data_IF_512738996595
#
_entry.id   IF_512738996595
#
_cell.length_a   1.000
_cell.length_b   1.000
_cell.length_c   1.000
_cell.angle_alpha   90.00
_cell.angle_beta   90.00
_cell.angle_gamma   90.00
#
_symmetry.space_group_name_H-M   'P 1'
#
loop_
_entity.id
_entity.type
_entity.pdbx_description
1 polymer ?
2 non-polymer ?
3 water ?
#
# COMPACT_ATOMS: atom_id res chain seq x y z
N UNK A 1 7.02 4.29 12.61
CA UNK A 1 7.21 2.94 13.15
C UNK A 1 6.01 2.54 14.03
N UNK A 2 5.29 1.53 13.59
CA UNK A 2 4.13 1.06 14.30
C UNK A 2 4.56 0.17 15.48
N UNK A 3 3.78 0.15 16.56
CA UNK A 3 4.07 -0.81 17.63
C UNK A 3 3.92 -2.24 17.13
N UNK A 4 4.72 -3.14 17.71
CA UNK A 4 4.63 -4.54 17.33
C UNK A 4 3.31 -5.15 17.76
N UNK A 5 2.71 -4.63 18.84
CA UNK A 5 1.44 -5.12 19.36
C UNK A 5 0.61 -3.95 19.84
N UNK A 6 -0.72 -4.09 19.72
CA UNK A 6 -1.69 -3.09 20.14
C UNK A 6 -2.85 -3.81 20.83
N UNK A 7 -3.36 -3.23 21.91
CA UNK A 7 -4.55 -3.78 22.58
C UNK A 7 -5.30 -2.59 23.18
N UNK A 8 -6.34 -2.13 22.46
CA UNK A 8 -7.10 -0.96 22.91
C UNK A 8 -7.89 -1.22 24.19
N UNK A 9 -8.11 -2.49 24.58
CA UNK A 9 -8.76 -2.75 25.86
C UNK A 9 -7.95 -2.21 27.02
N UNK A 10 -6.63 -2.30 26.92
CA UNK A 10 -5.77 -1.84 28.00
C UNK A 10 -5.80 -0.32 28.14
N UNK A 11 -6.25 0.39 27.11
CA UNK A 11 -6.36 1.84 27.12
C UNK A 11 -7.75 2.33 27.48
N UNK A 12 -8.63 1.45 27.94
CA UNK A 12 -9.96 1.84 28.38
C UNK A 12 -10.88 2.28 27.25
N UNK A 13 -10.64 1.80 26.02
CA UNK A 13 -11.44 2.22 24.88
C UNK A 13 -12.44 1.17 24.40
N UNK A 14 -12.60 0.06 25.13
CA UNK A 14 -13.46 -1.03 24.69
C UNK A 14 -14.43 -1.38 25.81
N UNK A 15 -15.73 -1.40 25.48
CA UNK A 15 -16.76 -1.72 26.47
C UNK A 15 -16.84 -3.23 26.67
N UNK A 16 -17.68 -3.65 27.61
CA UNK A 16 -17.82 -5.08 27.87
C UNK A 16 -18.38 -5.79 26.63
N UNK A 17 -18.05 -7.08 26.52
CA UNK A 17 -18.53 -7.88 25.42
C UNK A 17 -20.04 -8.01 25.49
N UNK A 18 -20.69 -7.86 24.34
CA UNK A 18 -22.15 -7.95 24.22
C UNK A 18 -22.55 -9.31 23.62
N UNK A 19 -23.84 -9.61 23.72
CA UNK A 19 -24.39 -10.87 23.23
C UNK A 19 -25.57 -10.59 22.32
N UNK A 20 -25.42 -10.85 21.02
CA UNK A 20 -26.48 -10.51 20.08
C UNK A 20 -27.64 -11.49 20.09
N UNK A 21 -27.49 -12.66 20.71
CA UNK A 21 -28.58 -13.63 20.70
C UNK A 21 -28.96 -14.03 19.29
N UNK A 22 -30.26 -14.28 19.10
CA UNK A 22 -30.75 -14.84 17.86
C UNK A 22 -31.08 -13.78 16.81
N UNK A 23 -30.57 -12.57 16.98
CA UNK A 23 -30.79 -11.45 16.07
C UNK A 23 -29.48 -11.19 15.36
N UNK A 24 -29.50 -11.23 14.02
CA UNK A 24 -28.31 -11.07 13.21
C UNK A 24 -27.85 -9.63 13.11
N UNK A 25 -27.49 -9.07 14.26
CA UNK A 25 -27.16 -7.65 14.40
C UNK A 25 -25.66 -7.42 14.58
N UNK A 26 -24.82 -8.35 14.14
CA UNK A 26 -23.38 -8.18 14.35
C UNK A 26 -22.88 -6.86 13.77
N UNK A 27 -23.44 -6.46 12.63
CA UNK A 27 -23.06 -5.19 12.00
C UNK A 27 -23.30 -4.02 12.94
N UNK A 28 -24.40 -4.07 13.69
CA UNK A 28 -24.72 -2.97 14.61
C UNK A 28 -23.74 -2.94 15.78
N UNK A 29 -23.40 -4.11 16.35
CA UNK A 29 -22.43 -4.15 17.43
C UNK A 29 -21.04 -3.73 16.97
N UNK A 30 -20.64 -4.14 15.75
CA UNK A 30 -19.35 -3.71 15.22
C UNK A 30 -19.28 -2.19 15.11
N UNK A 31 -20.34 -1.59 14.58
CA UNK A 31 -20.39 -0.14 14.42
C UNK A 31 -20.34 0.58 15.76
N UNK A 32 -21.17 0.17 16.73
CA UNK A 32 -21.16 0.92 17.98
C UNK A 32 -19.84 0.73 18.70
N UNK A 33 -19.24 -0.46 18.58
CA UNK A 33 -17.94 -0.68 19.21
C UNK A 33 -16.87 0.24 18.67
N UNK A 34 -16.86 0.45 17.35
CA UNK A 34 -15.88 1.37 16.80
C UNK A 34 -16.15 2.80 17.27
N UNK A 35 -17.41 3.21 17.31
CA UNK A 35 -17.70 4.58 17.72
C UNK A 35 -17.47 4.77 19.22
N UNK A 36 -17.70 3.71 20.01
CA UNK A 36 -17.43 3.80 21.46
C UNK A 36 -15.98 4.19 21.72
N UNK A 37 -15.04 3.64 20.96
CA UNK A 37 -13.64 3.96 21.17
C UNK A 37 -13.35 5.42 20.81
N UNK A 38 -13.91 5.91 19.71
CA UNK A 38 -13.70 7.30 19.34
C UNK A 38 -14.29 8.25 20.38
N UNK A 39 -15.46 7.90 20.94
CA UNK A 39 -16.04 8.72 22.00
C UNK A 39 -15.12 8.78 23.21
N UNK A 40 -14.52 7.65 23.60
CA UNK A 40 -13.57 7.68 24.70
C UNK A 40 -12.35 8.51 24.36
N UNK A 41 -11.81 8.34 23.16
CA UNK A 41 -10.64 9.11 22.74
C UNK A 41 -10.95 10.61 22.75
N UNK A 42 -12.17 10.98 22.38
CA UNK A 42 -12.52 12.39 22.27
C UNK A 42 -12.87 13.01 23.63
N UNK A 43 -13.65 12.31 24.45
CA UNK A 43 -14.24 12.89 25.65
C UNK A 43 -13.68 12.35 26.96
N UNK A 44 -12.93 11.25 26.92
CA UNK A 44 -12.46 10.61 28.12
C UNK A 44 -13.46 9.68 28.81
N UNK A 45 -14.68 9.57 28.29
CA UNK A 45 -15.71 8.72 28.89
C UNK A 45 -15.96 7.50 28.01
N UNK A 46 -16.06 6.34 28.63
CA UNK A 46 -16.40 5.09 27.96
C UNK A 46 -17.86 4.79 28.23
N UNK A 47 -18.68 4.76 27.18
CA UNK A 47 -20.13 4.56 27.30
C UNK A 47 -20.56 3.54 26.24
N UNK A 48 -21.31 2.51 26.65
CA UNK A 48 -21.87 1.60 25.64
C UNK A 48 -22.95 2.33 24.85
N UNK A 49 -22.90 2.22 23.53
CA UNK A 49 -23.85 2.87 22.64
C UNK A 49 -24.88 1.86 22.13
N UNK A 50 -26.03 2.37 21.67
CA UNK A 50 -27.21 1.55 21.41
C UNK A 50 -27.13 0.82 20.06
N UNK A 51 -26.80 -0.47 20.10
CA UNK A 51 -26.92 -1.29 18.89
C UNK A 51 -28.37 -1.41 18.44
N UNK A 52 -29.32 -1.43 19.39
CA UNK A 52 -30.74 -1.51 19.04
C UNK A 52 -31.18 -0.29 18.23
N UNK A 53 -30.67 0.89 18.60
CA UNK A 53 -30.92 2.13 17.83
C UNK A 53 -30.61 1.92 16.36
N UNK A 54 -29.48 1.28 16.05
CA UNK A 54 -29.12 1.02 14.66
C UNK A 54 -30.06 -0.01 14.03
N UNK A 55 -30.33 -1.11 14.75
CA UNK A 55 -31.22 -2.15 14.22
C UNK A 55 -32.58 -1.55 13.84
N UNK A 56 -33.12 -0.69 14.69
CA UNK A 56 -34.47 -0.18 14.49
C UNK A 56 -34.53 1.00 13.52
N UNK A 57 -33.47 1.78 13.39
CA UNK A 57 -33.56 3.07 12.72
C UNK A 57 -32.70 3.18 11.47
N UNK A 58 -31.60 2.44 11.38
CA UNK A 58 -30.76 2.46 10.19
C UNK A 58 -31.23 1.31 9.31
N UNK A 59 -32.33 1.56 8.58
CA UNK A 59 -33.01 0.45 7.91
C UNK A 59 -32.94 0.56 6.39
N UNK A 60 -34.09 0.49 5.70
CA UNK A 60 -34.09 0.28 4.25
C UNK A 60 -33.39 1.40 3.49
N UNK A 61 -33.48 2.65 3.97
CA UNK A 61 -32.79 3.73 3.28
C UNK A 61 -31.27 3.55 3.33
N UNK A 62 -30.77 2.77 4.29
CA UNK A 62 -29.35 2.51 4.47
C UNK A 62 -28.98 1.10 4.01
N UNK A 63 -29.91 0.39 3.36
CA UNK A 63 -29.63 -0.94 2.87
C UNK A 63 -29.58 -2.01 3.93
N UNK A 64 -29.94 -1.69 5.16
CA UNK A 64 -29.84 -2.62 6.26
C UNK A 64 -31.17 -3.29 6.52
N UNK A 65 -31.10 -4.51 7.11
CA UNK A 65 -32.26 -5.37 7.33
C UNK A 65 -32.36 -5.81 8.79
N UNK A 66 -31.91 -4.97 9.71
CA UNK A 66 -32.12 -5.23 11.14
C UNK A 66 -31.50 -6.56 11.58
N UNK A 67 -32.34 -7.43 12.14
CA UNK A 67 -31.90 -8.74 12.59
C UNK A 67 -31.53 -9.67 11.45
N UNK A 68 -31.73 -9.27 10.20
CA UNK A 68 -31.30 -10.09 9.07
C UNK A 68 -30.10 -9.49 8.34
N UNK A 69 -29.33 -8.63 8.99
CA UNK A 69 -28.03 -8.22 8.48
C UNK A 69 -27.99 -6.76 8.09
N UNK A 70 -26.76 -6.29 7.88
CA UNK A 70 -26.57 -4.88 7.52
C UNK A 70 -25.11 -4.59 7.30
N UNK A 71 -24.79 -3.28 7.13
CA UNK A 71 -23.44 -2.79 6.89
C UNK A 71 -23.02 -1.83 8.00
N UNK A 72 -21.76 -1.93 8.43
CA UNK A 72 -21.25 -0.95 9.40
C UNK A 72 -21.15 0.45 8.78
N UNK A 73 -20.76 0.54 7.50
CA UNK A 73 -20.60 1.87 6.91
C UNK A 73 -21.92 2.62 6.85
N UNK A 74 -23.01 1.97 6.48
CA UNK A 74 -24.26 2.71 6.44
C UNK A 74 -24.84 2.92 7.83
N UNK A 75 -24.45 2.11 8.81
CA UNK A 75 -24.75 2.46 10.19
C UNK A 75 -24.08 3.77 10.56
N UNK A 76 -22.81 3.94 10.21
CA UNK A 76 -22.16 5.22 10.47
C UNK A 76 -22.88 6.36 9.76
N UNK A 77 -23.27 6.16 8.49
CA UNK A 77 -23.97 7.23 7.76
C UNK A 77 -25.29 7.59 8.44
N UNK A 78 -26.03 6.60 8.94
CA UNK A 78 -27.23 6.90 9.72
C UNK A 78 -26.90 7.80 10.91
N UNK A 79 -25.83 7.49 11.65
CA UNK A 79 -25.52 8.29 12.83
C UNK A 79 -25.15 9.72 12.42
N UNK A 80 -24.43 9.86 11.31
CA UNK A 80 -24.13 11.19 10.77
C UNK A 80 -25.41 11.94 10.42
N UNK A 81 -26.27 11.32 9.61
CA UNK A 81 -27.50 11.95 9.15
C UNK A 81 -28.42 12.29 10.31
N UNK A 82 -28.52 11.38 11.28
CA UNK A 82 -29.41 11.52 12.42
C UNK A 82 -28.90 12.52 13.44
N UNK A 83 -27.63 12.91 13.35
CA UNK A 83 -26.96 13.77 14.29
C UNK A 83 -26.92 13.18 15.69
N UNK A 84 -26.89 11.85 15.78
CA UNK A 84 -26.67 11.23 17.08
C UNK A 84 -27.08 9.79 17.13
N UNK A 85 -26.66 9.14 18.22
CA UNK A 85 -27.06 7.79 18.59
C UNK A 85 -27.25 7.76 20.10
N UNK A 86 -28.26 7.04 20.57
CA UNK A 86 -28.58 6.97 21.99
C UNK A 86 -27.62 6.06 22.75
N UNK A 87 -27.58 6.26 24.07
CA UNK A 87 -26.84 5.31 24.88
C UNK A 87 -27.54 3.95 24.87
N UNK A 88 -26.75 2.90 25.12
CA UNK A 88 -27.33 1.56 25.30
C UNK A 88 -28.25 1.53 26.51
N UNK A 89 -27.90 2.25 27.57
CA UNK A 89 -28.76 2.26 28.75
C UNK A 89 -30.15 2.78 28.42
N UNK A 90 -30.22 3.87 27.65
CA UNK A 90 -31.51 4.48 27.34
C UNK A 90 -32.28 3.71 26.29
N UNK A 91 -31.57 2.97 25.44
CA UNK A 91 -32.17 2.31 24.28
C UNK A 91 -31.59 0.90 24.23
N UNK A 92 -32.01 0.02 25.15
CA UNK A 92 -31.31 -1.25 25.36
C UNK A 92 -31.63 -2.29 24.30
N UNK A 93 -30.78 -3.30 24.26
CA UNK A 93 -30.82 -4.30 23.19
C UNK A 93 -31.83 -5.40 23.50
N UNK A 94 -32.74 -5.62 22.56
CA UNK A 94 -33.82 -6.59 22.73
C UNK A 94 -33.73 -7.76 21.77
N UNK A 95 -32.75 -7.76 20.86
CA UNK A 95 -32.55 -8.85 19.89
C UNK A 95 -33.82 -9.08 19.07
N UNK A 96 -34.48 -8.00 18.69
CA UNK A 96 -35.68 -8.05 17.86
C UNK A 96 -35.71 -6.81 16.99
N UNK A 97 -36.41 -6.90 15.86
CA UNK A 97 -36.68 -5.72 15.04
C UNK A 97 -37.81 -4.93 15.70
N UNK A 98 -37.60 -3.63 15.91
CA UNK A 98 -38.61 -2.79 16.55
C UNK A 98 -38.83 -1.51 15.76
N UNK A 99 -39.90 -0.80 16.08
CA UNK A 99 -40.05 0.54 15.56
C UNK A 99 -38.95 1.42 16.12
N UNK A 100 -38.54 2.42 15.34
CA UNK A 100 -37.49 3.33 15.78
C UNK A 100 -37.93 4.08 17.02
N UNK A 101 -37.07 4.07 18.05
CA UNK A 101 -37.34 4.75 19.32
C UNK A 101 -36.32 5.84 19.61
N UNK A 102 -35.59 6.30 18.60
CA UNK A 102 -34.54 7.28 18.87
C UNK A 102 -35.09 8.54 19.54
N UNK A 103 -34.40 9.00 20.57
CA UNK A 103 -34.75 10.23 21.26
C UNK A 103 -33.49 11.04 21.49
N UNK A 104 -33.39 12.23 20.88
CA UNK A 104 -32.19 13.05 21.04
C UNK A 104 -31.89 13.40 22.50
N UNK A 105 -32.88 13.31 23.40
CA UNK A 105 -32.61 13.61 24.80
C UNK A 105 -31.56 12.69 25.40
N UNK A 106 -31.41 11.48 24.84
CA UNK A 106 -30.50 10.48 25.39
C UNK A 106 -29.31 10.25 24.49
N UNK A 107 -29.05 11.18 23.57
CA UNK A 107 -27.89 11.11 22.70
C UNK A 107 -26.62 10.97 23.52
N UNK A 108 -25.80 9.97 23.15
CA UNK A 108 -24.53 9.73 23.83
C UNK A 108 -23.33 9.88 22.91
N UNK A 109 -23.52 9.93 21.61
CA UNK A 109 -22.40 10.14 20.70
C UNK A 109 -22.92 10.73 19.40
N UNK A 110 -21.99 11.33 18.65
CA UNK A 110 -22.22 11.76 17.28
C UNK A 110 -21.12 11.15 16.41
N UNK A 111 -21.27 11.30 15.11
CA UNK A 111 -20.28 10.83 14.16
C UNK A 111 -20.17 11.88 13.07
N UNK A 112 -18.94 12.27 12.73
CA UNK A 112 -18.73 13.28 11.69
C UNK A 112 -18.47 12.69 10.32
N UNK A 113 -17.80 11.56 10.25
CA UNK A 113 -17.38 10.96 9.00
C UNK A 113 -17.01 9.52 9.28
N UNK A 114 -16.81 8.76 8.22
CA UNK A 114 -16.18 7.45 8.35
C UNK A 114 -15.27 7.23 7.17
N UNK A 115 -14.32 6.32 7.36
CA UNK A 115 -13.27 6.04 6.39
C UNK A 115 -13.28 4.55 6.06
N UNK A 116 -13.25 4.21 4.78
CA UNK A 116 -13.13 2.83 4.34
C UNK A 116 -11.70 2.55 3.91
N UNK A 117 -11.18 1.37 4.29
CA UNK A 117 -9.81 1.01 3.95
C UNK A 117 -9.78 0.09 2.72
N UNK A 118 -8.67 0.08 1.98
CA UNK A 118 -8.63 -0.69 0.73
C UNK A 118 -8.70 -2.18 0.95
N UNK A 119 -9.39 -2.85 0.01
CA UNK A 119 -9.64 -4.28 0.07
C UNK A 119 -8.36 -5.10 0.22
N UNK A 120 -8.35 -5.95 1.22
CA UNK A 120 -7.31 -6.95 1.44
C UNK A 120 -6.00 -6.43 1.96
N UNK A 121 -5.88 -5.13 2.27
CA UNK A 121 -4.60 -4.53 2.66
C UNK A 121 -4.43 -4.62 4.16
N UNK A 122 -3.76 -5.69 4.61
CA UNK A 122 -3.55 -5.86 6.05
C UNK A 122 -2.52 -4.88 6.59
N UNK A 123 -1.64 -4.34 5.74
CA UNK A 123 -0.72 -3.31 6.21
C UNK A 123 -1.44 -2.02 6.53
N UNK A 124 -2.41 -1.63 5.70
CA UNK A 124 -3.20 -0.43 5.95
C UNK A 124 -4.09 -0.63 7.18
N UNK A 125 -4.66 -1.83 7.32
CA UNK A 125 -5.45 -2.11 8.52
C UNK A 125 -4.60 -2.00 9.79
N UNK A 126 -3.38 -2.53 9.76
CA UNK A 126 -2.52 -2.42 10.94
C UNK A 126 -2.26 -0.96 11.29
N UNK A 127 -2.00 -0.15 10.27
CA UNK A 127 -1.76 1.27 10.54
C UNK A 127 -2.97 1.96 11.15
N UNK A 128 -4.14 1.63 10.64
CA UNK A 128 -5.34 2.27 11.19
C UNK A 128 -5.59 1.84 12.62
N UNK A 129 -5.43 0.55 12.93
CA UNK A 129 -5.65 0.07 14.29
C UNK A 129 -4.66 0.75 15.24
N UNK A 130 -3.40 0.89 14.82
CA UNK A 130 -2.41 1.52 15.68
C UNK A 130 -2.66 3.01 15.85
N UNK A 131 -2.98 3.70 14.75
CA UNK A 131 -2.99 5.16 14.75
C UNK A 131 -4.37 5.78 14.96
N UNK A 132 -5.46 5.07 14.65
CA UNK A 132 -6.79 5.64 14.75
C UNK A 132 -7.64 5.04 15.84
N UNK A 133 -7.59 3.73 16.03
CA UNK A 133 -8.38 3.07 17.04
C UNK A 133 -8.97 1.79 16.49
N UNK A 134 -9.88 1.17 17.23
CA UNK A 134 -10.51 -0.06 16.74
C UNK A 134 -11.22 0.16 15.41
N UNK A 135 -11.21 -0.87 14.57
CA UNK A 135 -11.70 -0.79 13.20
C UNK A 135 -12.79 -1.84 13.00
N UNK A 136 -13.92 -1.42 12.45
CA UNK A 136 -14.98 -2.36 12.11
C UNK A 136 -14.58 -3.16 10.89
N UNK A 137 -14.74 -4.49 10.94
CA UNK A 137 -14.44 -5.34 9.78
C UNK A 137 -15.52 -6.40 9.64
N UNK A 138 -15.63 -6.97 8.44
CA UNK A 138 -16.40 -8.18 8.23
C UNK A 138 -15.47 -9.38 8.21
N UNK A 139 -15.99 -10.54 8.61
CA UNK A 139 -15.26 -11.80 8.50
C UNK A 139 -16.19 -12.86 7.94
N UNK A 140 -15.59 -13.90 7.37
CA UNK A 140 -16.33 -15.09 6.96
C UNK A 140 -16.43 -15.98 8.19
N UNK A 141 -17.57 -15.96 8.87
CA UNK A 141 -17.74 -16.74 10.10
C UNK A 141 -18.51 -18.03 9.88
N UNK A 142 -18.76 -18.41 8.63
CA UNK A 142 -19.62 -19.57 8.33
C UNK A 142 -18.82 -20.88 8.30
N UNK A 143 -18.17 -21.16 9.44
CA UNK A 143 -17.34 -22.34 9.61
C UNK A 143 -17.47 -22.82 11.05
N UNK A 144 -17.76 -24.10 11.28
CA UNK A 144 -17.81 -24.60 12.66
C UNK A 144 -16.55 -24.31 13.44
N UNK A 145 -15.38 -24.35 12.79
CA UNK A 145 -14.16 -24.03 13.50
C UNK A 145 -14.19 -22.64 14.08
N UNK A 146 -14.90 -21.71 13.43
CA UNK A 146 -15.02 -20.36 13.95
C UNK A 146 -15.86 -20.32 15.20
N UNK A 147 -17.07 -20.88 15.16
CA UNK A 147 -17.87 -20.72 16.38
C UNK A 147 -17.52 -21.74 17.45
N UNK A 148 -16.70 -22.75 17.14
CA UNK A 148 -16.16 -23.65 18.14
C UNK A 148 -14.83 -23.18 18.72
N UNK A 149 -14.29 -22.07 18.23
CA UNK A 149 -12.99 -21.58 18.67
C UNK A 149 -12.97 -21.36 20.18
N UNK A 150 -11.89 -21.82 20.83
CA UNK A 150 -11.68 -21.60 22.25
C UNK A 150 -10.46 -20.75 22.58
N UNK A 151 -9.32 -20.98 21.94
CA UNK A 151 -8.13 -20.23 22.29
C UNK A 151 -7.09 -20.36 21.18
N UNK A 152 -6.09 -19.51 21.26
CA UNK A 152 -4.98 -19.53 20.33
C UNK A 152 -5.23 -18.64 19.13
N UNK A 153 -4.42 -18.84 18.10
CA UNK A 153 -4.55 -18.07 16.86
C UNK A 153 -5.34 -18.90 15.87
N UNK A 154 -6.50 -18.38 15.49
CA UNK A 154 -7.43 -19.10 14.62
C UNK A 154 -6.94 -19.08 13.17
N UNK A 155 -6.85 -20.27 12.58
CA UNK A 155 -6.54 -20.39 11.16
C UNK A 155 -7.43 -21.48 10.58
N UNK A 156 -8.18 -21.16 9.54
CA UNK A 156 -9.12 -22.09 8.90
C UNK A 156 -8.81 -22.16 7.42
N UNK A 157 -8.22 -23.26 6.92
CA UNK A 157 -7.89 -23.35 5.49
C UNK A 157 -9.08 -23.18 4.56
N UNK A 158 -10.29 -23.52 5.00
CA UNK A 158 -11.47 -23.38 4.16
C UNK A 158 -12.08 -21.98 4.17
N UNK A 159 -11.50 -21.05 4.93
CA UNK A 159 -12.06 -19.70 5.01
C UNK A 159 -11.98 -19.01 3.66
N UNK A 160 -12.95 -18.14 3.38
CA UNK A 160 -12.94 -17.34 2.17
C UNK A 160 -12.78 -15.86 2.54
N UNK A 161 -12.60 -15.03 1.52
CA UNK A 161 -12.50 -13.59 1.73
C UNK A 161 -13.86 -12.89 1.64
N UNK A 162 -14.95 -13.65 1.50
CA UNK A 162 -16.30 -13.09 1.38
C UNK A 162 -16.93 -13.04 2.77
N UNK A 163 -17.23 -11.84 3.24
CA UNK A 163 -17.60 -11.66 4.63
C UNK A 163 -19.10 -11.75 4.84
N UNK A 164 -19.49 -12.10 6.07
CA UNK A 164 -20.91 -12.28 6.39
C UNK A 164 -21.20 -11.98 7.85
N UNK A 165 -20.24 -11.46 8.60
CA UNK A 165 -20.39 -11.25 10.04
C UNK A 165 -19.54 -10.05 10.44
N UNK A 166 -20.16 -9.07 11.11
CA UNK A 166 -19.43 -7.88 11.53
C UNK A 166 -18.80 -8.06 12.90
N UNK A 167 -17.54 -7.67 13.03
CA UNK A 167 -16.77 -7.74 14.27
C UNK A 167 -15.88 -6.50 14.36
N UNK A 168 -15.12 -6.41 15.44
CA UNK A 168 -14.34 -5.21 15.70
C UNK A 168 -12.89 -5.59 16.00
N UNK A 169 -11.95 -5.06 15.21
CA UNK A 169 -10.53 -5.31 15.47
C UNK A 169 -10.07 -4.31 16.52
N UNK A 170 -9.72 -4.80 17.72
CA UNK A 170 -9.29 -3.93 18.81
C UNK A 170 -7.80 -4.01 19.07
N UNK A 171 -7.05 -4.75 18.26
CA UNK A 171 -5.61 -4.78 18.43
C UNK A 171 -5.00 -5.83 17.52
N UNK A 172 -3.72 -6.07 17.75
CA UNK A 172 -2.96 -7.06 16.99
C UNK A 172 -1.71 -7.43 17.77
N UNK A 173 -1.09 -8.53 17.36
CA UNK A 173 0.14 -8.96 18.01
C UNK A 173 0.65 -10.27 17.45
N UNK A 174 1.40 -11.02 18.24
CA UNK A 174 1.83 -12.34 17.80
C UNK A 174 1.89 -13.26 19.01
N UNK A 175 1.56 -14.52 18.77
CA UNK A 175 1.61 -15.56 19.79
C UNK A 175 2.74 -16.49 19.34
N UNK A 176 3.89 -16.38 20.00
CA UNK A 176 5.07 -17.19 19.67
C UNK A 176 5.36 -17.17 18.16
N UNK A 177 5.29 -15.99 17.55
CA UNK A 177 5.57 -15.82 16.15
C UNK A 177 4.36 -15.92 15.23
N UNK A 178 3.25 -16.48 15.70
CA UNK A 178 2.02 -16.51 14.91
C UNK A 178 1.33 -15.16 15.05
N UNK A 179 1.36 -14.36 13.98
CA UNK A 179 0.75 -13.04 14.02
C UNK A 179 -0.77 -13.15 14.03
N UNK A 180 -1.42 -12.25 14.76
CA UNK A 180 -2.89 -12.29 14.86
C UNK A 180 -3.47 -10.89 14.89
N UNK A 181 -4.76 -10.84 14.58
CA UNK A 181 -5.65 -9.72 14.83
C UNK A 181 -6.46 -10.04 16.08
N UNK A 182 -6.59 -9.07 16.98
CA UNK A 182 -7.38 -9.23 18.20
C UNK A 182 -8.80 -8.73 17.93
N UNK A 183 -9.77 -9.65 17.94
CA UNK A 183 -11.10 -9.38 17.41
C UNK A 183 -12.15 -9.50 18.53
N UNK A 184 -12.93 -8.44 18.71
CA UNK A 184 -14.07 -8.44 19.63
C UNK A 184 -15.31 -8.94 18.88
N UNK A 185 -15.93 -10.00 19.39
CA UNK A 185 -17.16 -10.53 18.81
C UNK A 185 -18.35 -10.07 19.65
N UNK A 186 -19.55 -10.43 19.21
CA UNK A 186 -20.79 -10.10 19.92
C UNK A 186 -21.59 -11.36 20.20
N UNK A 187 -20.88 -12.44 20.57
CA UNK A 187 -21.50 -13.70 20.95
C UNK A 187 -21.37 -13.99 22.43
N UNK A 188 -21.20 -12.95 23.26
CA UNK A 188 -21.12 -13.10 24.69
C UNK A 188 -19.73 -13.46 25.17
N UNK A 189 -19.52 -13.41 26.48
CA UNK A 189 -18.17 -13.57 27.00
C UNK A 189 -17.79 -15.03 27.21
N UNK A 190 -18.64 -15.97 26.78
CA UNK A 190 -18.26 -17.37 26.78
C UNK A 190 -17.83 -17.89 25.41
N UNK A 191 -17.93 -17.07 24.36
CA UNK A 191 -17.32 -17.38 23.07
C UNK A 191 -15.82 -17.14 23.14
N UNK A 192 -15.04 -18.08 22.61
CA UNK A 192 -13.60 -17.85 22.46
C UNK A 192 -12.89 -17.50 23.76
N UNK A 193 -12.01 -16.51 23.68
CA UNK A 193 -11.21 -16.04 24.82
C UNK A 193 -11.96 -14.88 25.47
N UNK A 194 -12.89 -15.20 26.37
CA UNK A 194 -13.72 -14.20 27.07
C UNK A 194 -14.43 -13.26 26.10
N UNK A 195 -14.87 -13.80 24.96
CA UNK A 195 -15.63 -13.04 23.98
C UNK A 195 -14.83 -12.59 22.78
N UNK A 196 -13.53 -12.82 22.77
CA UNK A 196 -12.60 -12.37 21.73
C UNK A 196 -12.07 -13.57 20.96
N UNK A 197 -11.62 -13.32 19.74
CA UNK A 197 -10.93 -14.34 18.96
C UNK A 197 -9.66 -13.72 18.36
N UNK A 198 -8.55 -14.42 18.47
CA UNK A 198 -7.31 -13.99 17.82
C UNK A 198 -7.23 -14.70 16.47
N UNK A 199 -7.26 -13.91 15.39
CA UNK A 199 -7.39 -14.43 14.04
C UNK A 199 -6.09 -14.21 13.27
N UNK A 200 -5.74 -15.19 12.42
CA UNK A 200 -4.48 -15.14 11.69
C UNK A 200 -4.31 -13.83 10.93
N UNK A 201 -3.13 -13.22 11.09
CA UNK A 201 -2.78 -11.95 10.46
C UNK A 201 -1.65 -12.18 9.47
N UNK A 202 -1.69 -11.44 8.37
CA UNK A 202 -0.68 -11.52 7.29
C UNK A 202 -0.64 -12.91 6.68
N UNK A 203 -1.81 -13.54 6.60
CA UNK A 203 -1.94 -14.83 5.94
C UNK A 203 -2.93 -14.69 4.79
N UNK A 204 -2.70 -13.71 3.93
CA UNK A 204 -3.47 -13.55 2.70
C UNK A 204 -4.92 -13.15 2.91
N UNK A 205 -5.16 -12.18 3.80
CA UNK A 205 -6.52 -11.70 4.09
C UNK A 205 -7.40 -12.85 4.59
N UNK A 206 -6.90 -13.54 5.60
CA UNK A 206 -7.55 -14.73 6.13
C UNK A 206 -8.95 -14.41 6.60
N UNK A 207 -9.93 -15.17 6.10
CA UNK A 207 -11.34 -15.02 6.44
C UNK A 207 -11.89 -13.65 6.07
N UNK A 208 -11.23 -12.93 5.17
CA UNK A 208 -11.74 -11.64 4.75
C UNK A 208 -11.62 -10.52 5.76
N UNK A 209 -10.76 -10.68 6.78
CA UNK A 209 -10.68 -9.69 7.86
C UNK A 209 -10.38 -8.29 7.33
N UNK A 210 -9.56 -8.18 6.28
CA UNK A 210 -9.23 -6.87 5.71
C UNK A 210 -9.99 -6.58 4.41
N UNK A 211 -11.03 -7.35 4.10
CA UNK A 211 -11.79 -7.10 2.87
C UNK A 211 -12.51 -5.76 2.91
N UNK A 212 -13.26 -5.49 3.99
CA UNK A 212 -14.07 -4.26 4.06
C UNK A 212 -13.95 -3.60 5.43
N UNK A 213 -12.79 -3.03 5.76
CA UNK A 213 -12.64 -2.34 7.03
C UNK A 213 -13.13 -0.90 6.95
N UNK A 214 -13.63 -0.40 8.08
CA UNK A 214 -14.04 0.99 8.15
C UNK A 214 -13.98 1.49 9.59
N UNK A 215 -13.84 2.80 9.75
CA UNK A 215 -13.88 3.34 11.11
C UNK A 215 -14.47 4.75 11.10
N UNK A 216 -15.18 5.12 12.16
CA UNK A 216 -15.78 6.44 12.25
C UNK A 216 -14.84 7.44 12.93
N UNK A 217 -15.17 8.72 12.80
CA UNK A 217 -14.46 9.74 13.56
C UNK A 217 -15.44 10.77 14.09
N UNK A 218 -15.09 11.37 15.23
CA UNK A 218 -15.86 12.44 15.84
C UNK A 218 -14.98 13.69 15.78
N UNK A 219 -15.33 14.64 14.92
CA UNK A 219 -14.51 15.81 14.68
C UNK A 219 -15.14 17.05 15.27
N UNK A 220 -14.29 18.01 15.66
CA UNK A 220 -14.75 19.25 16.27
C UNK A 220 -15.00 20.32 15.21
N UNK B 1 17.33 -16.61 -30.68
CA UNK B 1 17.67 -15.52 -31.55
C UNK B 1 17.05 -14.21 -31.05
N UNK B 2 17.89 -13.27 -30.66
CA UNK B 2 17.40 -12.00 -30.17
C UNK B 2 17.01 -11.09 -31.32
N UNK B 3 16.03 -10.22 -31.13
CA UNK B 3 15.71 -9.23 -32.17
C UNK B 3 16.89 -8.30 -32.41
N UNK B 4 17.01 -7.84 -33.65
CA UNK B 4 18.10 -6.94 -34.01
C UNK B 4 17.93 -5.58 -33.35
N UNK B 5 16.69 -5.20 -33.07
CA UNK B 5 16.39 -3.92 -32.43
C UNK B 5 15.22 -4.11 -31.48
N UNK B 6 15.25 -3.32 -30.41
CA UNK B 6 14.22 -3.32 -29.36
C UNK B 6 13.93 -1.88 -28.99
N UNK B 7 12.66 -1.54 -28.75
CA UNK B 7 12.29 -0.21 -28.28
C UNK B 7 11.06 -0.38 -27.40
N UNK B 8 11.27 -0.43 -26.08
CA UNK B 8 10.16 -0.63 -25.15
C UNK B 8 9.19 0.54 -25.13
N UNK B 9 9.55 1.72 -25.62
CA UNK B 9 8.58 2.81 -25.68
C UNK B 9 7.41 2.45 -26.59
N UNK B 10 7.70 1.74 -27.69
CA UNK B 10 6.66 1.35 -28.64
C UNK B 10 5.70 0.34 -28.07
N UNK B 11 6.08 -0.34 -26.99
CA UNK B 11 5.23 -1.33 -26.32
C UNK B 11 4.50 -0.74 -25.12
N UNK B 12 4.54 0.58 -24.96
CA UNK B 12 3.81 1.23 -23.88
C UNK B 12 4.36 0.99 -22.50
N UNK B 13 5.65 0.68 -22.37
CA UNK B 13 6.25 0.35 -21.09
C UNK B 13 7.13 1.47 -20.52
N UNK B 14 7.14 2.65 -21.16
CA UNK B 14 8.02 3.74 -20.73
C UNK B 14 7.19 5.01 -20.53
N UNK B 15 7.32 5.62 -19.34
CA UNK B 15 6.59 6.84 -19.03
C UNK B 15 7.27 8.04 -19.67
N UNK B 16 6.65 9.20 -19.53
CA UNK B 16 7.22 10.41 -20.10
C UNK B 16 8.56 10.72 -19.44
N UNK B 17 9.42 11.40 -20.21
CA UNK B 17 10.73 11.80 -19.70
C UNK B 17 10.56 12.79 -18.55
N UNK B 18 11.35 12.58 -17.49
CA UNK B 18 11.34 13.42 -16.31
C UNK B 18 12.55 14.37 -16.29
N UNK B 19 12.49 15.35 -15.40
CA UNK B 19 13.52 16.38 -15.26
C UNK B 19 13.96 16.44 -13.80
N UNK B 20 15.18 15.99 -13.52
CA UNK B 20 15.61 15.95 -12.13
C UNK B 20 16.04 17.31 -11.59
N UNK B 21 16.22 18.30 -12.46
CA UNK B 21 16.66 19.59 -11.99
C UNK B 21 18.01 19.52 -11.29
N UNK B 22 18.16 20.38 -10.27
CA UNK B 22 19.44 20.52 -9.60
C UNK B 22 19.63 19.53 -8.46
N UNK B 23 18.84 18.47 -8.44
CA UNK B 23 18.94 17.42 -7.43
C UNK B 23 19.54 16.19 -8.10
N UNK B 24 20.65 15.69 -7.54
CA UNK B 24 21.36 14.54 -8.12
C UNK B 24 20.66 13.22 -7.85
N UNK B 25 19.45 13.07 -8.38
CA UNK B 25 18.60 11.93 -8.11
C UNK B 25 18.47 11.00 -9.31
N UNK B 26 19.47 10.98 -10.21
CA UNK B 26 19.37 10.16 -11.40
C UNK B 26 19.17 8.69 -11.04
N UNK B 27 19.80 8.24 -9.96
CA UNK B 27 19.63 6.87 -9.48
C UNK B 27 18.15 6.55 -9.20
N UNK B 28 17.42 7.52 -8.61
CA UNK B 28 16.02 7.29 -8.29
C UNK B 28 15.17 7.22 -9.55
N UNK B 29 15.43 8.11 -10.52
CA UNK B 29 14.68 8.05 -11.76
C UNK B 29 14.98 6.78 -12.54
N UNK B 30 16.24 6.34 -12.54
CA UNK B 30 16.58 5.07 -13.20
C UNK B 30 15.80 3.91 -12.57
N UNK B 31 15.77 3.85 -11.24
CA UNK B 31 15.09 2.77 -10.55
C UNK B 31 13.58 2.78 -10.83
N UNK B 32 12.92 3.94 -10.70
CA UNK B 32 11.47 3.93 -10.91
C UNK B 32 11.15 3.62 -12.36
N UNK B 33 11.99 4.07 -13.29
CA UNK B 33 11.74 3.74 -14.70
C UNK B 33 11.78 2.24 -14.96
N UNK B 34 12.74 1.55 -14.35
CA UNK B 34 12.80 0.11 -14.55
C UNK B 34 11.58 -0.56 -13.93
N UNK B 35 11.16 -0.10 -12.75
CA UNK B 35 10.02 -0.73 -12.10
C UNK B 35 8.72 -0.39 -12.83
N UNK B 36 8.61 0.82 -13.39
CA UNK B 36 7.42 1.20 -14.15
C UNK B 36 7.15 0.22 -15.29
N UNK B 37 8.20 -0.22 -15.99
CA UNK B 37 7.99 -1.14 -17.10
C UNK B 37 7.50 -2.49 -16.61
N UNK B 38 8.06 -2.99 -15.50
CA UNK B 38 7.60 -4.26 -14.94
C UNK B 38 6.15 -4.19 -14.48
N UNK B 39 5.76 -3.06 -13.89
CA UNK B 39 4.36 -2.87 -13.49
C UNK B 39 3.43 -2.93 -14.69
N UNK B 40 3.81 -2.33 -15.81
CA UNK B 40 3.02 -2.42 -17.02
C UNK B 40 2.97 -3.86 -17.54
N UNK B 41 4.12 -4.54 -17.56
CA UNK B 41 4.13 -5.93 -18.01
C UNK B 41 3.24 -6.80 -17.14
N UNK B 42 3.18 -6.52 -15.84
CA UNK B 42 2.45 -7.36 -14.90
C UNK B 42 0.96 -7.05 -14.89
N UNK B 43 0.59 -5.75 -14.90
CA UNK B 43 -0.77 -5.34 -14.66
C UNK B 43 -1.45 -4.70 -15.87
N UNK B 44 -0.71 -4.38 -16.92
CA UNK B 44 -1.25 -3.67 -18.05
C UNK B 44 -1.38 -2.16 -17.87
N UNK B 45 -1.05 -1.62 -16.70
CA UNK B 45 -1.19 -0.20 -16.45
C UNK B 45 0.18 0.45 -16.40
N UNK B 46 0.31 1.60 -17.07
CA UNK B 46 1.55 2.38 -17.05
C UNK B 46 1.36 3.57 -16.12
N UNK B 47 2.11 3.61 -15.02
CA UNK B 47 1.97 4.71 -14.07
C UNK B 47 3.36 5.16 -13.62
N UNK B 48 3.60 6.47 -13.64
CA UNK B 48 4.86 7.01 -13.15
C UNK B 48 4.95 6.79 -11.64
N UNK B 49 6.09 6.30 -11.18
CA UNK B 49 6.32 6.01 -9.77
C UNK B 49 7.18 7.10 -9.15
N UNK B 50 7.13 7.19 -7.82
CA UNK B 50 7.66 8.34 -7.08
C UNK B 50 9.18 8.25 -6.93
N UNK B 51 9.90 9.01 -7.75
CA UNK B 51 11.33 9.16 -7.48
C UNK B 51 11.57 9.88 -6.15
N UNK B 52 10.69 10.81 -5.78
CA UNK B 52 10.82 11.53 -4.52
C UNK B 52 10.75 10.57 -3.34
N UNK B 53 9.85 9.58 -3.42
CA UNK B 53 9.76 8.52 -2.40
C UNK B 53 11.12 7.90 -2.13
N UNK B 54 11.88 7.59 -3.20
CA UNK B 54 13.21 7.01 -3.04
C UNK B 54 14.20 8.01 -2.43
N UNK B 55 14.20 9.24 -2.94
CA UNK B 55 15.11 10.27 -2.43
C UNK B 55 14.94 10.46 -0.93
N UNK B 56 13.68 10.51 -0.46
CA UNK B 56 13.41 10.81 0.94
C UNK B 56 13.52 9.60 1.86
N UNK B 57 13.28 8.40 1.35
CA UNK B 57 13.11 7.23 2.21
C UNK B 57 14.16 6.16 2.04
N UNK B 58 14.79 6.05 0.86
CA UNK B 58 15.86 5.08 0.66
C UNK B 58 17.18 5.80 0.92
N UNK B 59 17.52 5.94 2.21
CA UNK B 59 18.62 6.84 2.58
C UNK B 59 19.80 6.09 3.20
N UNK B 60 20.26 6.52 4.38
CA UNK B 60 21.56 6.06 4.90
C UNK B 60 21.62 4.54 5.08
N UNK B 61 20.51 3.92 5.47
CA UNK B 61 20.54 2.46 5.64
C UNK B 61 20.77 1.75 4.32
N UNK B 62 20.47 2.42 3.21
CA UNK B 62 20.63 1.89 1.86
C UNK B 62 21.85 2.47 1.16
N UNK B 63 22.67 3.23 1.88
CA UNK B 63 23.86 3.82 1.31
C UNK B 63 23.62 4.99 0.40
N UNK B 64 22.39 5.49 0.33
CA UNK B 64 22.06 6.57 -0.59
C UNK B 64 22.06 7.91 0.12
N UNK B 65 22.29 8.96 -0.68
CA UNK B 65 22.45 10.32 -0.18
C UNK B 65 21.49 11.28 -0.89
N UNK B 66 20.31 10.78 -1.28
CA UNK B 66 19.27 11.68 -1.79
C UNK B 66 19.72 12.46 -3.00
N UNK B 67 19.67 13.80 -2.90
CA UNK B 67 20.09 14.67 -3.99
C UNK B 67 21.59 14.68 -4.21
N UNK B 68 22.38 13.98 -3.39
CA UNK B 68 23.81 13.85 -3.61
C UNK B 68 24.23 12.44 -4.04
N UNK B 69 23.32 11.66 -4.60
CA UNK B 69 23.68 10.43 -5.28
C UNK B 69 23.13 9.21 -4.56
N UNK B 70 23.19 8.08 -5.27
CA UNK B 70 22.66 6.83 -4.75
C UNK B 70 22.85 5.69 -5.74
N UNK B 71 22.30 4.52 -5.39
CA UNK B 71 22.35 3.29 -6.19
C UNK B 71 20.96 2.84 -6.58
N UNK B 72 20.80 2.36 -7.82
CA UNK B 72 19.52 1.77 -8.21
C UNK B 72 19.24 0.48 -7.44
N UNK B 73 20.27 -0.34 -7.21
CA UNK B 73 20.03 -1.63 -6.56
C UNK B 73 19.50 -1.45 -5.15
N UNK B 74 20.06 -0.52 -4.37
CA UNK B 74 19.52 -0.35 -3.03
C UNK B 74 18.20 0.41 -3.01
N UNK B 75 17.91 1.19 -4.06
CA UNK B 75 16.55 1.68 -4.22
C UNK B 75 15.58 0.51 -4.39
N UNK B 76 15.92 -0.48 -5.22
CA UNK B 76 15.06 -1.67 -5.32
C UNK B 76 14.93 -2.36 -3.96
N UNK B 77 16.03 -2.51 -3.22
CA UNK B 77 15.93 -3.18 -1.92
C UNK B 77 15.02 -2.42 -0.96
N UNK B 78 15.08 -1.08 -0.98
CA UNK B 78 14.13 -0.31 -0.19
C UNK B 78 12.69 -0.63 -0.57
N UNK B 79 12.40 -0.71 -1.88
CA UNK B 79 11.01 -0.97 -2.27
C UNK B 79 10.57 -2.35 -1.78
N UNK B 80 11.48 -3.33 -1.87
CA UNK B 80 11.21 -4.67 -1.36
C UNK B 80 10.97 -4.63 0.15
N UNK B 81 11.90 -4.03 0.91
CA UNK B 81 11.77 -4.00 2.36
C UNK B 81 10.52 -3.25 2.80
N UNK B 82 10.22 -2.14 2.13
CA UNK B 82 9.10 -1.28 2.45
C UNK B 82 7.78 -1.87 2.03
N UNK B 83 7.82 -2.89 1.18
CA UNK B 83 6.64 -3.52 0.60
C UNK B 83 5.83 -2.53 -0.24
N UNK B 84 6.49 -1.56 -0.86
CA UNK B 84 5.79 -0.71 -1.80
C UNK B 84 6.50 0.60 -2.07
N UNK B 85 6.01 1.28 -3.11
CA UNK B 85 6.43 2.62 -3.49
C UNK B 85 5.19 3.37 -3.96
N UNK B 86 5.10 4.65 -3.62
CA UNK B 86 3.96 5.48 -3.99
C UNK B 86 4.02 5.90 -5.46
N UNK B 87 2.86 6.28 -6.00
CA UNK B 87 2.86 6.85 -7.34
C UNK B 87 3.51 8.23 -7.33
N UNK B 88 4.00 8.64 -8.49
CA UNK B 88 4.51 10.00 -8.63
C UNK B 88 3.43 11.03 -8.36
N UNK B 89 2.20 10.76 -8.80
CA UNK B 89 1.10 11.71 -8.61
C UNK B 89 0.86 11.98 -7.12
N UNK B 90 0.89 10.94 -6.30
CA UNK B 90 0.61 11.07 -4.88
C UNK B 90 1.79 11.61 -4.08
N UNK B 91 3.00 11.43 -4.58
CA UNK B 91 4.22 11.77 -3.84
C UNK B 91 5.13 12.46 -4.84
N UNK B 92 4.83 13.72 -5.18
CA UNK B 92 5.47 14.35 -6.34
C UNK B 92 6.90 14.78 -6.09
N UNK B 93 7.60 15.00 -7.21
CA UNK B 93 9.03 15.28 -7.18
C UNK B 93 9.29 16.77 -6.94
N UNK B 94 10.09 17.07 -5.94
CA UNK B 94 10.39 18.44 -5.56
C UNK B 94 11.86 18.82 -5.75
N UNK B 95 12.69 17.88 -6.18
CA UNK B 95 14.12 18.15 -6.40
C UNK B 95 14.79 18.69 -5.14
N UNK B 96 14.42 18.14 -3.98
CA UNK B 96 15.01 18.52 -2.71
C UNK B 96 14.97 17.29 -1.80
N UNK B 97 15.88 17.25 -0.83
CA UNK B 97 15.82 16.23 0.21
C UNK B 97 14.72 16.58 1.20
N UNK B 98 13.81 15.64 1.47
CA UNK B 98 12.70 15.86 2.39
C UNK B 98 12.65 14.73 3.40
N UNK B 99 11.84 14.92 4.45
CA UNK B 99 11.56 13.83 5.36
C UNK B 99 10.76 12.73 4.64
N UNK B 100 10.94 11.48 5.08
CA UNK B 100 10.19 10.40 4.47
C UNK B 100 8.69 10.59 4.69
N UNK B 101 7.92 10.57 3.59
CA UNK B 101 6.47 10.77 3.64
C UNK B 101 5.71 9.62 2.99
N UNK B 102 6.31 8.42 2.91
CA UNK B 102 5.63 7.30 2.28
C UNK B 102 4.28 7.07 2.91
N UNK B 103 3.27 6.84 2.07
CA UNK B 103 1.89 6.62 2.52
C UNK B 103 1.40 5.34 1.85
N UNK B 104 1.17 4.30 2.66
CA UNK B 104 0.75 3.00 2.15
C UNK B 104 -0.54 3.08 1.34
N UNK B 105 -1.40 4.07 1.63
CA UNK B 105 -2.66 4.21 0.92
C UNK B 105 -2.45 4.54 -0.55
N UNK B 106 -1.32 5.14 -0.90
CA UNK B 106 -1.04 5.53 -2.28
C UNK B 106 0.00 4.64 -2.93
N UNK B 107 0.24 3.46 -2.36
CA UNK B 107 1.14 2.49 -2.98
C UNK B 107 0.69 2.20 -4.40
N UNK B 108 1.62 2.28 -5.36
CA UNK B 108 1.33 2.01 -6.76
C UNK B 108 2.08 0.84 -7.34
N UNK B 109 3.14 0.37 -6.67
CA UNK B 109 3.87 -0.78 -7.15
C UNK B 109 4.54 -1.45 -5.97
N UNK B 110 4.92 -2.70 -6.16
CA UNK B 110 5.74 -3.48 -5.25
C UNK B 110 6.91 -4.02 -6.06
N UNK B 111 7.87 -4.59 -5.36
CA UNK B 111 9.04 -5.22 -5.98
C UNK B 111 9.36 -6.49 -5.19
N UNK B 112 9.58 -7.59 -5.90
CA UNK B 112 9.87 -8.86 -5.23
C UNK B 112 11.36 -9.14 -5.11
N UNK B 113 12.14 -8.75 -6.11
CA UNK B 113 13.54 -9.07 -6.19
C UNK B 113 14.18 -8.14 -7.21
N UNK B 114 15.51 -8.18 -7.27
CA UNK B 114 16.22 -7.54 -8.37
C UNK B 114 17.40 -8.41 -8.75
N UNK B 115 17.88 -8.21 -9.98
CA UNK B 115 18.95 -9.01 -10.55
C UNK B 115 20.05 -8.09 -11.04
N UNK B 116 21.30 -8.41 -10.71
CA UNK B 116 22.45 -7.69 -11.24
C UNK B 116 23.09 -8.49 -12.37
N UNK B 117 23.49 -7.78 -13.45
CA UNK B 117 24.12 -8.43 -14.58
C UNK B 117 25.65 -8.35 -14.48
N UNK B 118 26.37 -9.27 -15.10
CA UNK B 118 27.83 -9.29 -14.95
C UNK B 118 28.52 -8.09 -15.59
N UNK B 119 29.57 -7.61 -14.93
CA UNK B 119 30.31 -6.43 -15.35
C UNK B 119 30.79 -6.51 -16.80
N UNK B 120 30.46 -5.48 -17.57
CA UNK B 120 30.97 -5.26 -18.90
C UNK B 120 30.40 -6.13 -20.00
N UNK B 121 29.44 -7.00 -19.69
CA UNK B 121 28.92 -7.95 -20.68
C UNK B 121 27.75 -7.34 -21.44
N UNK B 122 28.07 -6.75 -22.59
CA UNK B 122 27.03 -6.13 -23.40
C UNK B 122 26.14 -7.17 -24.07
N UNK B 123 26.64 -8.40 -24.27
CA UNK B 123 25.79 -9.45 -24.81
C UNK B 123 24.73 -9.86 -23.79
N UNK B 124 25.11 -9.96 -22.52
CA UNK B 124 24.15 -10.30 -21.47
C UNK B 124 23.15 -9.17 -21.29
N UNK B 125 23.61 -7.92 -21.35
CA UNK B 125 22.70 -6.78 -21.26
C UNK B 125 21.68 -6.80 -22.40
N UNK B 126 22.13 -7.09 -23.63
CA UNK B 126 21.21 -7.14 -24.76
C UNK B 126 20.13 -8.18 -24.52
N UNK B 127 20.51 -9.36 -24.02
CA UNK B 127 19.55 -10.42 -23.74
C UNK B 127 18.52 -9.98 -22.69
N UNK B 128 18.98 -9.28 -21.65
CA UNK B 128 18.05 -8.82 -20.61
C UNK B 128 17.12 -7.75 -21.14
N UNK B 129 17.63 -6.82 -21.93
CA UNK B 129 16.75 -5.78 -22.49
C UNK B 129 15.69 -6.41 -23.39
N UNK B 130 16.09 -7.39 -24.18
CA UNK B 130 15.14 -8.03 -25.10
C UNK B 130 14.11 -8.88 -24.36
N UNK B 131 14.56 -9.67 -23.38
CA UNK B 131 13.70 -10.69 -22.76
C UNK B 131 13.06 -10.28 -21.45
N UNK B 132 13.62 -9.33 -20.72
CA UNK B 132 13.10 -8.95 -19.42
C UNK B 132 12.48 -7.56 -19.38
N UNK B 133 13.03 -6.59 -20.10
CA UNK B 133 12.49 -5.26 -20.10
C UNK B 133 13.59 -4.24 -19.94
N UNK B 134 13.25 -2.98 -19.73
CA UNK B 134 14.27 -1.95 -19.52
C UNK B 134 15.15 -2.25 -18.31
N UNK B 135 16.41 -1.88 -18.43
CA UNK B 135 17.43 -2.22 -17.44
C UNK B 135 18.07 -0.92 -16.92
N UNK B 136 18.15 -0.80 -15.60
CA UNK B 136 18.85 0.32 -14.98
C UNK B 136 20.35 0.15 -15.15
N UNK B 137 21.04 1.22 -15.58
CA UNK B 137 22.49 1.18 -15.72
C UNK B 137 23.10 2.48 -15.23
N UNK B 138 24.38 2.42 -14.91
CA UNK B 138 25.18 3.61 -14.67
C UNK B 138 25.97 3.94 -15.93
N UNK B 139 26.24 5.22 -16.13
CA UNK B 139 27.15 5.65 -17.19
C UNK B 139 28.09 6.71 -16.64
N UNK B 140 29.22 6.87 -17.31
CA UNK B 140 30.15 7.97 -17.06
C UNK B 140 29.65 9.15 -17.90
N UNK B 141 28.95 10.08 -17.24
CA UNK B 141 28.37 11.24 -17.92
C UNK B 141 29.19 12.51 -17.70
N UNK B 142 30.40 12.41 -17.14
CA UNK B 142 31.17 13.59 -16.78
C UNK B 142 32.04 14.07 -17.94
N UNK B 143 31.37 14.38 -19.04
CA UNK B 143 32.05 14.85 -20.24
C UNK B 143 31.13 15.87 -20.89
N UNK B 144 31.64 17.05 -21.25
CA UNK B 144 30.80 18.01 -21.97
C UNK B 144 30.14 17.43 -23.21
N UNK B 145 30.80 16.50 -23.92
CA UNK B 145 30.17 15.91 -25.08
C UNK B 145 28.87 15.20 -24.73
N UNK B 146 28.79 14.63 -23.51
CA UNK B 146 27.56 13.96 -23.08
C UNK B 146 26.42 14.96 -22.90
N UNK B 147 26.65 16.04 -22.15
CA UNK B 147 25.50 16.90 -21.95
C UNK B 147 25.27 17.84 -23.11
N UNK B 148 26.22 17.95 -24.04
CA UNK B 148 26.02 18.71 -25.28
C UNK B 148 25.41 17.86 -26.39
N UNK B 149 25.20 16.56 -26.16
CA UNK B 149 24.69 15.67 -27.18
C UNK B 149 23.32 16.14 -27.67
N UNK B 150 23.15 16.16 -28.99
CA UNK B 150 21.86 16.50 -29.59
C UNK B 150 21.24 15.36 -30.37
N UNK B 151 22.01 14.61 -31.16
CA UNK B 151 21.43 13.56 -31.97
C UNK B 151 22.51 12.61 -32.46
N UNK B 152 22.07 11.47 -32.96
CA UNK B 152 23.00 10.49 -33.52
C UNK B 152 23.45 9.49 -32.47
N UNK B 153 24.52 8.77 -32.78
CA UNK B 153 25.07 7.79 -31.83
C UNK B 153 26.26 8.42 -31.13
N UNK B 154 26.20 8.46 -29.80
CA UNK B 154 27.21 9.08 -28.98
C UNK B 154 28.42 8.18 -28.78
N UNK B 155 29.61 8.70 -29.11
CA UNK B 155 30.87 8.05 -28.83
C UNK B 155 31.86 9.11 -28.34
N UNK B 156 32.45 8.87 -27.18
CA UNK B 156 33.38 9.80 -26.54
C UNK B 156 34.70 9.10 -26.27
N UNK B 157 35.77 9.41 -26.99
CA UNK B 157 37.05 8.73 -26.76
C UNK B 157 37.56 8.82 -25.33
N UNK B 158 37.23 9.88 -24.59
CA UNK B 158 37.69 10.05 -23.22
C UNK B 158 36.81 9.36 -22.18
N UNK B 159 35.72 8.72 -22.58
CA UNK B 159 34.84 8.06 -21.61
C UNK B 159 35.58 6.94 -20.88
N UNK B 160 35.21 6.72 -19.63
CA UNK B 160 35.72 5.62 -18.84
C UNK B 160 34.59 4.64 -18.53
N UNK B 161 34.96 3.50 -17.93
CA UNK B 161 33.98 2.53 -17.51
C UNK B 161 33.50 2.74 -16.07
N UNK B 162 33.94 3.82 -15.42
CA UNK B 162 33.56 4.13 -14.04
C UNK B 162 32.35 5.05 -14.06
N UNK B 163 31.24 4.58 -13.52
CA UNK B 163 29.95 5.26 -13.72
C UNK B 163 29.66 6.25 -12.60
N UNK B 164 28.83 7.26 -12.93
CA UNK B 164 28.50 8.30 -11.96
C UNK B 164 27.11 8.87 -12.18
N UNK B 165 26.28 8.29 -13.06
CA UNK B 165 25.00 8.85 -13.44
C UNK B 165 24.10 7.68 -13.78
N UNK B 166 22.91 7.62 -13.14
CA UNK B 166 21.98 6.52 -13.39
C UNK B 166 21.02 6.85 -14.52
N UNK B 167 20.84 5.89 -15.43
CA UNK B 167 19.96 6.04 -16.60
C UNK B 167 19.27 4.70 -16.85
N UNK B 168 18.43 4.65 -17.88
CA UNK B 168 17.60 3.48 -18.14
C UNK B 168 17.75 3.07 -19.59
N UNK B 169 18.20 1.83 -19.81
CA UNK B 169 18.28 1.30 -21.18
C UNK B 169 16.91 0.76 -21.54
N UNK B 170 16.25 1.41 -22.50
CA UNK B 170 14.90 1.01 -22.93
C UNK B 170 14.90 0.34 -24.29
N UNK B 171 16.07 0.11 -24.89
CA UNK B 171 16.12 -0.58 -26.16
C UNK B 171 17.52 -0.56 -26.72
N UNK B 172 17.63 -1.01 -27.97
CA UNK B 172 18.88 -1.02 -28.70
C UNK B 172 18.56 -1.13 -30.19
N UNK B 173 19.57 -0.88 -31.00
CA UNK B 173 19.39 -0.97 -32.43
C UNK B 173 20.64 -0.51 -33.15
N UNK B 174 20.49 -0.02 -34.38
CA UNK B 174 21.63 0.52 -35.11
C UNK B 174 21.16 1.66 -35.99
N UNK B 175 22.02 2.65 -36.14
CA UNK B 175 21.75 3.80 -36.99
C UNK B 175 22.65 3.62 -38.21
N UNK B 176 22.06 3.14 -39.31
CA UNK B 176 22.82 2.85 -40.52
C UNK B 176 24.09 2.05 -40.20
N UNK B 177 23.94 1.02 -39.36
CA UNK B 177 25.02 0.15 -38.97
C UNK B 177 25.77 0.54 -37.71
N UNK B 178 25.61 1.77 -37.23
CA UNK B 178 26.23 2.21 -35.98
C UNK B 178 25.39 1.66 -34.82
N UNK B 179 25.90 0.64 -34.13
CA UNK B 179 25.10 0.01 -33.06
C UNK B 179 25.00 0.91 -31.85
N UNK B 180 23.83 0.91 -31.21
CA UNK B 180 23.60 1.78 -30.06
C UNK B 180 22.73 1.12 -29.01
N UNK B 181 22.81 1.68 -27.81
CA UNK B 181 21.87 1.48 -26.72
C UNK B 181 20.93 2.69 -26.68
N UNK B 182 19.64 2.44 -26.54
CA UNK B 182 18.64 3.51 -26.44
C UNK B 182 18.45 3.84 -24.96
N UNK B 183 18.86 5.02 -24.54
CA UNK B 183 18.99 5.36 -23.13
C UNK B 183 18.04 6.50 -22.78
N UNK B 184 17.20 6.27 -21.78
CA UNK B 184 16.31 7.29 -21.22
C UNK B 184 17.05 8.01 -20.11
N UNK B 185 17.17 9.33 -20.22
CA UNK B 185 17.80 10.17 -19.21
C UNK B 185 16.71 10.84 -18.40
N UNK B 186 17.12 11.59 -17.39
CA UNK B 186 16.21 12.36 -16.54
C UNK B 186 16.62 13.82 -16.52
N UNK B 187 17.01 14.33 -17.69
CA UNK B 187 17.35 15.73 -17.85
C UNK B 187 16.31 16.49 -18.66
N UNK B 188 15.07 16.00 -18.67
CA UNK B 188 13.99 16.68 -19.37
C UNK B 188 13.97 16.35 -20.85
N UNK B 189 12.90 16.77 -21.51
CA UNK B 189 12.73 16.34 -22.89
C UNK B 189 13.43 17.23 -23.89
N UNK B 190 14.22 18.21 -23.43
CA UNK B 190 15.03 18.99 -24.35
C UNK B 190 16.48 18.52 -24.38
N UNK B 191 16.87 17.56 -23.52
CA UNK B 191 18.17 16.91 -23.63
C UNK B 191 18.16 15.91 -24.78
N UNK B 192 19.22 15.91 -25.57
CA UNK B 192 19.36 14.86 -26.57
C UNK B 192 18.18 14.77 -27.53
N UNK B 193 17.77 13.53 -27.83
CA UNK B 193 16.68 13.25 -28.77
C UNK B 193 15.40 13.11 -27.95
N UNK B 194 14.74 14.24 -27.69
CA UNK B 194 13.49 14.26 -26.90
C UNK B 194 13.67 13.59 -25.54
N UNK B 195 14.85 13.75 -24.95
CA UNK B 195 15.13 13.24 -23.62
C UNK B 195 15.96 11.97 -23.59
N UNK B 196 16.26 11.39 -24.74
CA UNK B 196 16.98 10.13 -24.88
C UNK B 196 18.35 10.39 -25.51
N UNK B 197 19.26 9.44 -25.29
CA UNK B 197 20.56 9.46 -25.94
C UNK B 197 20.83 8.06 -26.46
N UNK B 198 21.27 7.98 -27.72
CA UNK B 198 21.68 6.71 -28.30
C UNK B 198 23.19 6.59 -28.11
N UNK B 199 23.62 5.63 -27.31
CA UNK B 199 25.02 5.51 -26.88
C UNK B 199 25.65 4.30 -27.55
N UNK B 200 26.92 4.44 -27.93
CA UNK B 200 27.63 3.40 -28.67
C UNK B 200 27.55 2.05 -27.98
N UNK B 201 27.18 1.04 -28.76
CA UNK B 201 27.02 -0.34 -28.30
C UNK B 201 28.06 -1.24 -28.94
N UNK B 202 28.52 -2.23 -28.17
CA UNK B 202 29.53 -3.19 -28.63
C UNK B 202 30.82 -2.50 -29.02
N UNK B 203 31.17 -1.44 -28.29
CA UNK B 203 32.46 -0.77 -28.45
C UNK B 203 33.19 -0.80 -27.12
N UNK B 204 33.32 -1.99 -26.53
CA UNK B 204 34.13 -2.20 -25.35
C UNK B 204 33.59 -1.57 -24.08
N UNK B 205 32.29 -1.74 -23.83
CA UNK B 205 31.63 -1.21 -22.63
C UNK B 205 31.79 0.31 -22.56
N UNK B 206 31.42 0.97 -23.66
CA UNK B 206 31.62 2.40 -23.79
C UNK B 206 30.88 3.17 -22.69
N UNK B 207 31.60 4.05 -22.00
CA UNK B 207 31.09 4.88 -20.91
C UNK B 207 30.55 4.04 -19.75
N UNK B 208 30.96 2.78 -19.65
CA UNK B 208 30.52 1.95 -18.55
C UNK B 208 29.07 1.52 -18.59
N UNK B 209 28.42 1.61 -19.74
CA UNK B 209 26.99 1.32 -19.81
C UNK B 209 26.65 -0.07 -19.29
N UNK B 210 27.54 -1.06 -19.50
CA UNK B 210 27.29 -2.40 -19.01
C UNK B 210 28.08 -2.74 -17.76
N UNK B 211 28.64 -1.74 -17.08
CA UNK B 211 29.41 -2.00 -15.87
C UNK B 211 28.54 -2.53 -14.75
N UNK B 212 27.43 -1.84 -14.44
CA UNK B 212 26.57 -2.23 -13.31
C UNK B 212 25.09 -2.18 -13.68
N UNK B 213 24.64 -3.10 -14.53
CA UNK B 213 23.22 -3.16 -14.88
C UNK B 213 22.43 -3.94 -13.83
N UNK B 214 21.17 -3.54 -13.65
CA UNK B 214 20.27 -4.27 -12.77
C UNK B 214 18.82 -4.04 -13.20
N UNK B 215 17.94 -4.98 -12.83
CA UNK B 215 16.52 -4.79 -13.11
C UNK B 215 15.68 -5.45 -12.04
N UNK B 216 14.52 -4.87 -11.73
CA UNK B 216 13.63 -5.43 -10.71
C UNK B 216 12.61 -6.38 -11.33
N UNK B 217 11.97 -7.17 -10.48
CA UNK B 217 10.86 -7.99 -10.93
C UNK B 217 9.72 -7.97 -9.91
N UNK B 218 8.51 -8.14 -10.42
CA UNK B 218 7.32 -8.22 -9.58
C UNK B 218 6.77 -9.62 -9.78
N UNK B 219 6.89 -10.45 -8.76
CA UNK B 219 6.47 -11.85 -8.89
C UNK B 219 5.19 -12.15 -8.12
#
# INVERSE_FOLDING_TARGET
ILPDSVDWREKGCVTEVKYQGSCGASWAFSAVGALEAQLKLKTGKLVSLSAQNLVDCSTEKYGNKGCNGGFMTTAFQYIIDNKGIDSDASYPYKAMDQKCQYDSKYRAATCSKYTELPYGREDVLKEAVANKGPVSVGVDARHPSFFLYRSGVYYEPSCTQNVNHGVLVVGYGDLNGKEYWLVKNSWGHNFGEEGYIRMARNKGNHCGIASFPSYPEILQGGG
ILPDSVDWREKGCVTEVKYQGSCGASWAFSAVGALEAQLKLKTGKLVSLSAQNLVDCSTEKYGNKGCNGGFMTTAFQYIIDNKGIDSDASYPYKAMDQKCQYDSKYRAATCSKYTELPYGREDVLKEAVANKGPVSVGVDARHPSFFLYRSGVYYEPSCTQNVNHGVLVVGYGDLNGKEYWLVKNSWGHNFGEEGYIRMARNKGNHCGIASFPSYPEILQGGG
#
